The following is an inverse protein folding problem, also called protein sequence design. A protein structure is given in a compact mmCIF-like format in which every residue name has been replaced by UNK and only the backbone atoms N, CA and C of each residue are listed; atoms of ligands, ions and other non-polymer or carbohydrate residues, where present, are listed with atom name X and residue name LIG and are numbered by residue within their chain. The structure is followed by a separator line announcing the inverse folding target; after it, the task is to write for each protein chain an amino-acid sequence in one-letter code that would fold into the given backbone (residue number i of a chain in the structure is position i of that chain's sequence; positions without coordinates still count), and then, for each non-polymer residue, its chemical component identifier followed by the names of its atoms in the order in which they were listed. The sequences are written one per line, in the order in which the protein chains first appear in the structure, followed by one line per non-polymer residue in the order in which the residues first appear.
data_IF_941001369031
#
_entry.id   IF_941001369031
#
_cell.length_a   1.000
_cell.length_b   1.000
_cell.length_c   1.000
_cell.angle_alpha   90.00
_cell.angle_beta   90.00
_cell.angle_gamma   90.00
#
_symmetry.space_group_name_H-M   'P 1'
#
loop_
_entity.id
_entity.type
_entity.pdbx_description
1 polymer ?
#
# COMPACT_ATOMS: atom_id res chain seq x y z
N UNK A 1 12.07 -13.31 8.07
CA UNK A 1 10.93 -13.35 8.87
C UNK A 1 9.98 -13.01 7.76
N UNK A 2 8.61 -13.47 7.70
CA UNK A 2 7.39 -12.30 7.04
C UNK A 2 6.58 -11.84 7.76
N UNK A 3 5.98 -10.68 7.94
CA UNK A 3 5.11 -10.39 8.71
C UNK A 3 3.87 -9.29 8.24
N UNK A 4 2.92 -9.61 8.35
CA UNK A 4 1.76 -9.16 7.39
C UNK A 4 0.52 -8.02 8.76
N UNK A 5 0.17 -6.66 8.78
CA UNK A 5 -0.29 -6.32 9.44
C UNK A 5 -1.52 -5.88 9.09
N UNK A 6 -2.41 -6.23 9.74
CA UNK A 6 -3.81 -6.12 9.38
C UNK A 6 -4.78 -5.51 10.82
N UNK A 7 -5.82 -4.77 9.92
CA UNK A 7 -6.62 -3.65 10.76
C UNK A 7 -7.33 -2.24 10.09
N UNK A 8 -8.33 -1.84 10.88
CA UNK A 8 -9.05 -1.13 9.92
C UNK A 8 -8.32 0.19 9.36
N UNK A 9 -8.86 1.25 8.60
CA UNK A 9 -7.99 2.82 8.68
C UNK A 9 -7.81 3.22 9.61
N UNK A 10 -6.67 4.04 9.94
CA UNK A 10 -6.51 5.20 11.28
C UNK A 10 -5.69 3.59 12.28
N UNK A 11 -5.77 2.40 12.40
CA UNK A 11 -5.41 1.72 13.23
C UNK A 11 -3.74 1.35 14.07
N UNK A 12 -2.99 2.32 12.81
CA UNK A 12 -2.07 2.66 13.66
C UNK A 12 -0.75 1.64 12.75
N UNK A 13 -1.58 1.11 12.20
CA UNK A 13 -0.67 -0.18 11.13
C UNK A 13 0.63 0.49 10.90
N UNK A 14 0.44 1.47 10.74
CA UNK A 14 2.03 2.58 9.70
C UNK A 14 3.16 2.67 10.70
N UNK A 15 2.98 3.17 11.80
CA UNK A 15 3.20 3.92 12.47
C UNK A 15 4.39 2.30 13.35
N UNK A 16 3.06 1.09 13.59
CA UNK A 16 3.91 -0.06 14.21
C UNK A 16 4.70 -0.61 13.31
N UNK A 17 4.33 -0.65 11.70
CA UNK A 17 5.34 -1.16 10.95
C UNK A 17 6.84 -0.41 11.06
N UNK A 18 6.92 0.73 11.18
CA UNK A 18 8.05 1.65 11.26
C UNK A 18 8.88 1.16 12.44
N UNK A 19 8.08 1.22 13.57
CA UNK A 19 8.97 0.67 14.50
C UNK A 19 9.64 -1.05 14.61
N UNK A 20 8.61 -1.90 14.22
CA UNK A 20 9.29 -3.08 14.05
C UNK A 20 10.03 -3.50 12.56
N UNK A 21 9.91 -2.46 11.51
CA UNK A 21 11.32 -2.39 10.59
C UNK A 21 12.57 -2.02 11.35
N UNK A 22 12.61 -1.35 12.19
CA UNK A 22 13.93 -0.59 12.92
C UNK A 22 14.23 -1.49 14.02
N UNK A 23 13.37 -2.32 14.89
CA UNK A 23 13.52 -3.09 15.79
C UNK A 23 14.11 -4.12 15.31
N UNK A 24 14.10 -5.02 13.76
CA UNK A 24 14.10 -6.35 13.19
C UNK A 24 15.01 -6.33 12.55
N UNK A 25 15.64 -4.82 12.37
CA UNK A 25 16.16 -4.70 10.60
C UNK A 25 15.65 -5.60 9.54
N UNK A 26 14.53 -4.83 9.00
CA UNK A 26 13.68 -5.72 7.94
C UNK A 26 12.80 -4.13 7.23
N UNK A 27 13.14 -4.78 6.09
CA UNK A 27 12.41 -3.65 5.27
C UNK A 27 10.65 -3.49 5.36
N UNK A 28 10.07 -2.25 5.11
CA UNK A 28 8.58 -2.59 4.94
C UNK A 28 7.92 -2.37 3.60
N UNK A 29 6.71 -3.13 2.98
CA UNK A 29 6.26 -2.95 1.88
C UNK A 29 5.09 -2.06 2.57
N UNK A 30 4.65 -0.97 1.98
CA UNK A 30 3.38 -0.66 2.40
C UNK A 30 2.64 -0.13 1.19
N UNK A 31 1.45 -1.51 0.48
CA UNK A 31 0.75 -1.38 -0.80
C UNK A 31 0.11 0.43 -0.86
N UNK A 32 -0.51 0.96 0.08
CA UNK A 32 -0.99 2.02 0.23
C UNK A 32 0.60 2.63 -0.38
N UNK A 33 1.24 3.05 0.38
CA UNK A 33 2.52 3.71 -0.17
C UNK A 33 2.64 4.06 -1.27
N UNK A 34 2.91 2.72 -2.37
CA UNK A 34 3.51 2.45 -3.06
C UNK A 34 2.46 2.90 -4.41
N UNK A 35 1.48 2.45 -4.13
CA UNK A 35 -0.41 3.19 -4.73
C UNK A 35 -0.13 4.54 -5.04
N UNK A 36 -0.14 5.09 -4.09
CA UNK A 36 -0.27 6.83 -3.83
C UNK A 36 1.01 7.34 -4.88
N UNK A 37 2.31 6.59 -4.80
CA UNK A 37 3.06 7.00 -5.86
C UNK A 37 3.01 6.97 -6.86
N UNK A 38 2.69 5.35 -7.50
CA UNK A 38 1.80 5.10 -8.85
C UNK A 38 1.15 6.55 -9.46
N UNK A 39 0.01 6.59 -8.56
CA UNK A 39 -0.71 7.50 -8.90
C UNK A 39 -0.17 8.98 -8.70
N UNK A 40 0.64 9.29 -8.34
CA UNK A 40 1.68 10.81 -8.40
C UNK A 40 2.65 10.65 -9.26
N UNK A 41 2.93 9.71 -9.58
CA UNK A 41 3.97 9.64 -10.86
C UNK A 41 2.91 9.55 -12.38
N UNK A 42 1.69 9.29 -12.41
CA UNK A 42 0.72 9.42 -13.48
C UNK A 42 0.97 7.99 -14.02
N UNK A 43 1.57 6.84 -13.68
CA UNK A 43 1.70 5.54 -14.26
C UNK A 43 0.58 4.99 -14.79
N UNK A 44 0.27 4.15 -16.10
CA UNK A 44 -1.05 4.36 -16.22
C UNK A 44 -1.84 2.79 -15.57
N UNK A 45 -1.26 1.94 -14.71
CA UNK A 45 -1.47 0.77 -13.62
C UNK A 45 -1.75 2.18 -12.23
N UNK A 46 -1.08 3.20 -11.77
CA UNK A 46 -1.96 4.02 -11.05
C UNK A 46 -2.77 4.82 -11.51
N UNK A 47 -3.19 5.42 -12.33
CA UNK A 47 -4.35 5.85 -13.19
C UNK A 47 -5.26 5.00 -12.92
N UNK A 48 -5.39 3.96 -13.29
CA UNK A 48 -6.69 2.65 -13.47
C UNK A 48 -7.10 2.40 -11.78
N UNK A 49 -5.75 2.33 -10.87
CA UNK A 49 -6.03 2.61 -9.32
C UNK A 49 -6.51 3.74 -9.16
N UNK A 50 -6.30 4.72 -8.96
CA UNK A 50 -7.07 5.54 -8.91
C UNK A 50 -8.68 6.14 -9.06
N UNK A 51 -9.41 5.45 -10.11
CA UNK A 51 -10.31 5.42 -10.78
C UNK A 51 -11.39 4.49 -9.63
N UNK A 52 -10.82 3.49 -9.21
CA UNK A 52 -11.33 2.92 -7.94
C UNK A 52 -11.19 2.96 -6.94
N UNK A 53 -10.23 3.44 -6.48
CA UNK A 53 -9.90 4.55 -4.78
C UNK A 53 -10.71 5.88 -4.54
N UNK A 54 -11.12 6.44 -5.86
CA UNK A 54 -11.63 7.37 -5.82
C UNK A 54 -13.17 7.39 -5.68
N UNK A 55 -13.72 6.03 -6.27
CA UNK A 55 -15.19 5.60 -6.27
C UNK A 55 -15.51 5.30 -4.47
N UNK A 56 -14.36 4.85 -4.01
CA UNK A 56 -14.56 3.57 -2.74
C UNK A 56 -14.52 2.44 -3.16
N UNK A 57 -14.16 2.12 -4.24
CA UNK A 57 -13.71 0.73 -4.06
C UNK A 57 -12.85 0.15 -4.15
N UNK A 58 -12.79 -1.28 -3.59
CA UNK A 58 -11.18 -2.25 -3.96
C UNK A 58 -11.01 -1.96 -5.19
N UNK A 59 -9.67 -1.88 -4.74
CA UNK A 59 -8.47 -1.83 -6.58
C UNK A 59 -8.66 -3.45 -6.66
N UNK A 60 -8.97 -3.86 -7.81
CA UNK A 60 -8.31 -5.42 -8.36
C UNK A 60 -7.18 -5.68 -8.06
N UNK A 61 -7.31 -7.28 -8.07
CA UNK A 61 -5.76 -7.49 -8.00
C UNK A 61 -4.91 -7.73 -8.83
N UNK A 62 -5.04 -7.91 -10.14
CA UNK A 62 -4.46 -7.79 -11.28
C UNK A 62 -3.78 -6.45 -11.68
N UNK A 63 -4.65 -4.97 -10.86
CA UNK A 63 -4.09 -3.28 -10.64
C UNK A 63 -2.95 -3.93 -9.88
N UNK A 64 -3.21 -4.17 -8.36
CA UNK A 64 -2.35 -4.28 -7.67
C UNK A 64 -1.10 -5.07 -7.86
N UNK A 65 -1.62 -6.08 -8.28
CA UNK A 65 -0.03 -6.75 -9.12
C UNK A 65 1.08 -6.00 -10.03
N UNK A 66 0.40 -5.34 -10.64
CA UNK A 66 0.62 -5.10 -11.97
C UNK A 66 1.87 -3.32 -10.91
N UNK A 67 1.21 -2.91 -9.63
CA UNK A 67 1.99 -1.90 -9.17
C UNK A 67 3.14 -2.74 -8.46
N UNK A 68 3.20 -3.40 -8.10
CA UNK A 68 4.34 -4.00 -6.76
C UNK A 68 5.40 -4.80 -7.78
#
# INVERSE_FOLDING_TARGET
MKLILLGAPGAGKGTQAEILCKELNIPTISTGNILRAAIKNGTPTGLKAKSFMDAGQLVPDDVIIGII
#
